data_IF_899400348089
#
_entry.id   IF_899400348089
#
_cell.length_a   1.000
_cell.length_b   1.000
_cell.length_c   1.000
_cell.angle_alpha   90.00
_cell.angle_beta   90.00
_cell.angle_gamma   90.00
#
_symmetry.space_group_name_H-M   'P 1'
#
loop_
_entity.id
_entity.type
_entity.pdbx_description
1 polymer ?
#
# COMPACT_ATOMS: atom_id res chain seq x y z
N UNK A 1 -10.72 14.83 -32.05
CA UNK A 1 -10.04 16.12 -32.79
C UNK A 1 -8.56 15.27 -32.97
N UNK A 2 -7.84 16.18 -33.49
CA UNK A 2 -6.32 15.28 -34.34
C UNK A 2 -5.82 15.37 -32.79
N UNK A 3 -3.96 14.83 -33.12
CA UNK A 3 -2.78 14.61 -31.98
C UNK A 3 -2.45 15.73 -31.67
N UNK A 4 -2.42 17.24 -32.17
CA UNK A 4 -1.92 18.69 -31.90
C UNK A 4 -2.77 19.12 -31.10
N UNK A 5 -4.20 18.67 -30.97
CA UNK A 5 -4.97 19.67 -30.43
C UNK A 5 -5.14 18.80 -28.91
N UNK A 6 -5.18 17.82 -29.00
CA UNK A 6 -4.46 17.24 -27.27
C UNK A 6 -3.35 17.65 -26.94
N UNK A 7 -2.45 17.43 -26.69
CA UNK A 7 -1.34 17.98 -27.04
C UNK A 7 -1.67 19.35 -26.36
N UNK A 8 -1.96 20.19 -26.72
CA UNK A 8 -2.07 21.32 -26.29
C UNK A 8 -3.01 21.54 -24.93
N UNK A 9 -4.13 21.31 -25.71
CA UNK A 9 -5.28 20.86 -23.91
C UNK A 9 -4.41 20.14 -23.43
N UNK A 10 -3.65 19.24 -22.85
CA UNK A 10 -2.95 18.28 -22.22
C UNK A 10 -1.94 18.82 -21.12
N UNK A 11 -1.55 20.29 -21.56
CA UNK A 11 -0.65 20.92 -20.78
C UNK A 11 -1.51 22.05 -20.15
N UNK A 12 -2.55 22.59 -20.43
CA UNK A 12 -3.48 23.21 -19.25
C UNK A 12 -4.57 22.33 -18.78
N UNK A 13 -5.02 21.07 -18.88
CA UNK A 13 -6.23 20.34 -18.45
C UNK A 13 -5.83 18.69 -18.07
N UNK A 14 -5.77 18.58 -17.04
CA UNK A 14 -5.23 16.81 -16.89
C UNK A 14 -6.38 16.10 -18.00
N UNK A 15 -5.40 15.10 -18.46
CA UNK A 15 -5.69 14.36 -19.33
C UNK A 15 -6.72 13.85 -19.27
N UNK A 16 -7.87 13.29 -18.56
CA UNK A 16 -8.94 13.05 -18.17
C UNK A 16 -9.73 13.92 -18.52
N UNK A 17 -9.97 15.01 -19.68
CA UNK A 17 -10.40 16.23 -19.67
C UNK A 17 -10.64 15.66 -21.72
N UNK A 18 -9.48 15.56 -22.22
CA UNK A 18 -9.15 14.73 -23.29
C UNK A 18 -9.83 13.49 -24.05
N UNK A 19 -9.49 12.42 -22.95
CA UNK A 19 -10.62 11.39 -23.33
C UNK A 19 -11.87 11.19 -23.11
N UNK A 20 -12.47 12.31 -21.95
CA UNK A 20 -13.93 12.58 -21.71
C UNK A 20 -14.47 13.51 -22.94
N UNK A 21 -13.52 14.55 -23.36
CA UNK A 21 -14.25 15.25 -24.76
C UNK A 21 -14.30 14.32 -26.38
N UNK A 22 -13.35 13.36 -26.06
CA UNK A 22 -13.11 12.04 -27.27
C UNK A 22 -14.53 11.11 -27.10
N UNK A 23 -14.71 10.33 -25.80
CA UNK A 23 -15.88 9.82 -25.72
C UNK A 23 -17.06 10.33 -25.90
N UNK A 24 -17.25 11.41 -25.08
CA UNK A 24 -18.84 12.13 -25.33
C UNK A 24 -18.29 14.00 -24.69
N UNK A 25 -18.54 14.56 -25.60
CA UNK A 25 -18.22 16.43 -25.82
C UNK A 25 -19.43 16.62 -24.68
N UNK A 26 -20.90 16.52 -24.63
CA UNK A 26 -21.40 16.71 -23.67
C UNK A 26 -20.94 16.81 -22.19
N UNK A 27 -20.43 15.25 -22.27
CA UNK A 27 -20.62 14.86 -20.56
C UNK A 27 -19.14 15.31 -20.11
N UNK A 28 -18.24 15.71 -21.15
CA UNK A 28 -16.73 16.69 -20.97
C UNK A 28 -17.16 17.83 -20.23
N UNK A 29 -18.17 18.25 -20.63
CA UNK A 29 -18.87 19.67 -20.50
C UNK A 29 -19.25 19.84 -19.02
N UNK A 30 -20.20 19.04 -18.36
CA UNK A 30 -21.04 18.91 -17.21
C UNK A 30 -19.50 18.71 -16.36
N UNK A 31 -18.99 17.47 -16.31
CA UNK A 31 -17.41 17.67 -15.97
C UNK A 31 -16.62 18.44 -15.80
N UNK A 32 -16.52 19.27 -16.71
CA UNK A 32 -15.39 20.54 -16.73
C UNK A 32 -16.41 21.40 -15.91
N UNK A 33 -17.01 21.86 -15.56
CA UNK A 33 -18.06 22.86 -15.12
C UNK A 33 -18.23 22.00 -13.36
N UNK A 34 -18.87 20.96 -13.36
CA UNK A 34 -18.34 20.24 -12.01
C UNK A 34 -17.35 20.37 -11.07
N UNK A 35 -17.39 20.36 -9.75
CA UNK A 35 -16.24 20.72 -8.93
C UNK A 35 -16.06 18.91 -8.51
N UNK A 36 -14.80 17.95 -8.86
CA UNK A 36 -13.98 17.01 -8.84
C UNK A 36 -13.04 16.70 -7.48
N UNK A 37 -13.05 15.85 -6.77
CA UNK A 37 -12.04 15.35 -6.09
C UNK A 37 -11.69 14.09 -5.38
N UNK A 38 -10.59 13.11 -6.36
CA UNK A 38 -11.12 11.71 -6.44
C UNK A 38 -9.77 11.39 -6.74
N UNK A 39 -8.97 10.50 -6.70
CA UNK A 39 -7.72 9.78 -7.19
C UNK A 39 -6.82 10.38 -8.12
N UNK A 40 -8.00 10.22 -9.10
CA UNK A 40 -7.69 10.37 -10.76
C UNK A 40 -7.92 12.09 -11.64
N UNK A 41 -8.51 12.71 -10.66
CA UNK A 41 -8.59 13.92 -10.68
C UNK A 41 -8.77 15.33 -9.35
N UNK A 42 -8.04 15.63 -9.93
CA UNK A 42 -8.34 17.53 -8.94
C UNK A 42 -8.73 18.57 -9.51
N UNK A 43 -10.33 18.55 -9.83
CA UNK A 43 -10.78 19.86 -10.22
C UNK A 43 -11.74 20.96 -9.48
N UNK A 44 -11.56 21.62 -8.65
CA UNK A 44 -11.81 22.33 -7.81
C UNK A 44 -11.83 23.46 -7.93
N UNK A 45 -13.26 24.82 -7.84
CA UNK A 45 -12.88 26.07 -8.19
C UNK A 45 -11.53 26.83 -7.77
N UNK A 46 -10.69 26.22 -7.25
CA UNK A 46 -9.72 27.14 -7.15
C UNK A 46 -8.36 26.40 -8.28
N UNK A 47 -8.19 25.11 -8.56
CA UNK A 47 -7.86 24.37 -10.34
C UNK A 47 -8.44 25.26 -11.13
N UNK A 48 -9.49 25.34 -11.15
CA UNK A 48 -10.52 26.36 -11.94
C UNK A 48 -9.77 27.49 -12.03
N UNK A 49 -9.70 28.51 -11.42
CA UNK A 49 -8.99 29.93 -10.91
C UNK A 49 -7.33 29.96 -11.71
N UNK A 50 -7.15 28.83 -11.07
CA UNK A 50 -5.53 28.59 -11.80
C UNK A 50 -5.39 27.98 -13.19
N UNK A 51 -5.58 27.72 -13.49
CA UNK A 51 -6.01 27.30 -14.84
C UNK A 51 -6.35 29.10 -16.16
N UNK A 52 -7.37 29.34 -15.65
CA UNK A 52 -7.87 30.34 -16.16
C UNK A 52 -7.18 31.13 -16.05
N UNK A 53 -6.34 31.56 -14.87
CA UNK A 53 -5.46 32.99 -14.97
C UNK A 53 -4.29 33.05 -15.05
N UNK A 54 -3.94 31.81 -15.43
CA UNK A 54 -2.97 31.47 -16.58
C UNK A 54 -3.17 31.35 -17.95
N UNK A 55 -4.11 30.96 -18.38
CA UNK A 55 -4.16 30.98 -19.47
C UNK A 55 -4.78 32.26 -19.88
N UNK A 56 -4.99 33.40 -19.05
CA UNK A 56 -5.37 35.04 -19.30
C UNK A 56 -4.11 35.98 -19.30
N UNK A 57 -2.91 34.92 -18.45
CA UNK A 57 -1.69 35.54 -18.47
C UNK A 57 -0.82 35.42 -19.96
N UNK A 58 -1.01 34.39 -20.36
CA UNK A 58 0.05 33.45 -21.41
C UNK A 58 -1.16 34.49 -22.58
N UNK A 59 -2.17 34.52 -22.90
CA UNK A 59 -3.10 35.70 -23.79
C UNK A 59 -2.79 37.09 -23.85
N UNK A 60 -2.13 37.52 -22.91
CA UNK A 60 -2.34 39.01 -22.28
C UNK A 60 -0.75 39.26 -22.90
N UNK A 61 0.19 38.16 -22.45
CA UNK A 61 1.43 37.82 -22.89
C UNK A 61 2.01 38.13 -24.61
N UNK A 62 1.20 36.59 -25.09
CA UNK A 62 1.23 36.53 -26.44
C UNK A 62 0.24 38.10 -27.38
N UNK A 63 -0.50 38.72 -27.10
CA UNK A 63 -1.34 39.61 -27.47
C UNK A 63 -0.65 41.34 -27.26
N UNK A 64 0.42 41.21 -26.45
CA UNK A 64 1.24 42.52 -26.36
C UNK A 64 2.62 42.03 -27.21
N UNK A 65 2.79 40.94 -27.34
CA UNK A 65 4.24 40.62 -28.90
C UNK A 65 3.46 40.43 -30.16
N UNK A 66 2.16 40.27 -30.37
CA UNK A 66 1.80 40.60 -31.49
C UNK A 66 1.21 42.24 -31.78
N UNK A 67 1.27 42.90 -30.94
CA UNK A 67 1.28 44.55 -31.08
C UNK A 67 2.42 45.12 -31.83
N UNK A 68 3.87 44.51 -31.31
CA UNK A 68 4.75 44.85 -31.78
C UNK A 68 5.48 43.95 -32.93
N UNK A 69 5.14 42.67 -33.01
CA UNK A 69 5.22 42.39 -34.32
C UNK A 69 4.03 41.08 -34.71
N UNK A 70 3.02 41.73 -35.57
CA UNK A 70 2.08 40.94 -36.28
C UNK A 70 2.35 39.94 -36.62
N UNK A 71 3.18 39.49 -37.56
CA UNK A 71 4.04 38.00 -37.56
C UNK A 71 4.28 37.01 -36.60
N UNK A 72 4.22 37.21 -35.43
CA UNK A 72 4.22 36.49 -34.68
C UNK A 72 3.75 35.10 -34.25
N UNK A 73 4.46 34.27 -34.18
CA UNK A 73 3.58 33.14 -33.82
C UNK A 73 3.72 32.15 -32.83
N UNK A 74 2.75 31.97 -31.94
CA UNK A 74 2.58 31.67 -30.46
C UNK A 74 3.36 30.65 -30.36
N UNK A 75 4.17 30.29 -29.45
CA UNK A 75 4.94 29.19 -28.64
C UNK A 75 4.63 29.00 -27.76
N UNK A 76 4.40 27.26 -27.34
CA UNK A 76 3.59 26.82 -26.12
C UNK A 76 4.66 27.10 -25.01
N UNK A 77 5.01 27.91 -23.77
CA UNK A 77 5.33 27.08 -23.07
C UNK A 77 6.45 26.33 -22.93
N UNK A 78 7.42 26.00 -22.31
CA UNK A 78 7.94 24.97 -21.72
C UNK A 78 7.02 24.21 -21.09
N UNK A 79 6.51 22.74 -21.07
CA UNK A 79 5.46 21.83 -20.54
C UNK A 79 6.14 21.61 -19.22
N UNK A 80 7.03 21.86 -18.36
CA UNK A 80 7.52 21.22 -17.15
C UNK A 80 7.07 22.40 -16.13
N UNK A 81 6.28 23.11 -16.67
CA UNK A 81 5.43 24.29 -15.62
C UNK A 81 3.94 23.94 -15.58
N UNK A 82 3.50 24.06 -16.48
CA UNK A 82 2.02 24.05 -16.94
C UNK A 82 1.47 22.07 -16.94
N UNK A 83 2.11 21.23 -16.60
CA UNK A 83 1.52 19.71 -15.97
C UNK A 83 0.89 19.78 -15.03
N UNK A 84 1.58 20.77 -14.19
CA UNK A 84 1.16 20.91 -12.62
C UNK A 84 0.59 22.17 -12.18
N UNK A 85 -0.35 22.84 -13.28
CA UNK A 85 -0.73 23.81 -12.86
C UNK A 85 -2.12 24.05 -12.30
N UNK A 86 -2.79 22.98 -12.55
CA UNK A 86 -4.50 22.84 -11.92
C UNK A 86 -4.22 22.39 -10.29
N UNK A 87 -2.73 21.67 -10.14
CA UNK A 87 -2.69 21.06 -9.13
C UNK A 87 -1.07 21.24 -8.40
N UNK A 88 -0.82 22.46 -7.69
CA UNK A 88 0.67 22.64 -7.42
C UNK A 88 0.76 22.21 -6.35
N UNK A 89 2.04 21.16 -6.09
CA UNK A 89 2.64 20.76 -5.27
C UNK A 89 1.96 19.10 -4.68
N UNK A 90 1.08 18.93 -5.76
CA UNK A 90 0.36 17.85 -5.59
C UNK A 90 1.23 16.24 -6.16
N UNK A 91 1.53 15.16 -5.67
CA UNK A 91 2.27 14.46 -5.97
C UNK A 91 1.07 13.18 -6.47
N UNK A 92 2.09 12.97 -7.97
CA UNK A 92 1.16 12.39 -8.64
C UNK A 92 2.15 10.99 -9.65
N UNK A 93 1.59 9.74 -9.44
CA UNK A 93 2.07 8.79 -10.14
C UNK A 93 0.97 8.26 -10.87
N UNK A 94 1.38 7.33 -12.34
CA UNK A 94 0.59 7.06 -13.28
C UNK A 94 -0.71 8.02 -13.21
N UNK A 95 -0.73 8.95 -13.38
CA UNK A 95 -1.87 9.97 -13.11
C UNK A 95 -3.16 10.04 -12.02
N UNK A 96 -2.19 9.50 -11.16
CA UNK A 96 -2.77 9.31 -9.45
C UNK A 96 -2.44 10.57 -8.89
N UNK A 97 -3.54 11.11 -8.18
CA UNK A 97 -3.19 12.16 -6.77
C UNK A 97 -2.80 10.89 -5.36
N UNK A 98 -1.35 10.98 -5.13
CA UNK A 98 -1.02 9.57 -4.22
C UNK A 98 -1.71 10.04 -2.89
N UNK A 99 -1.77 11.15 -2.47
CA UNK A 99 -2.54 11.63 -1.18
C UNK A 99 -3.95 11.01 -0.85
N UNK A 100 -4.70 11.91 -2.27
CA UNK A 100 -6.36 11.45 -2.14
C UNK A 100 -6.06 9.89 -2.08
N UNK A 101 -5.11 9.17 -2.92
CA UNK A 101 -5.54 7.34 -2.95
C UNK A 101 -5.65 6.95 -1.42
N UNK A 102 -4.51 7.71 -0.95
CA UNK A 102 -4.14 7.02 0.42
C UNK A 102 -5.21 7.19 0.98
N UNK A 103 -5.94 7.97 1.06
CA UNK A 103 -7.13 8.42 2.21
C UNK A 103 -8.39 7.19 1.40
N UNK A 104 -8.26 6.89 0.64
CA UNK A 104 -9.22 6.07 -0.36
C UNK A 104 -9.00 5.35 -0.91
N UNK A 105 -8.22 4.00 -0.56
CA UNK A 105 -7.57 2.75 -1.37
C UNK A 105 -8.80 2.14 -2.43
N UNK A 106 -9.45 2.24 -1.37
CA UNK A 106 -10.62 1.28 -2.16
C UNK A 106 -11.50 2.12 -3.67
N UNK A 107 -10.88 2.66 -4.12
CA UNK A 107 -11.18 3.83 -5.42
C UNK A 107 -10.98 2.56 -6.60
N UNK A 108 -11.66 2.63 -6.91
CA UNK A 108 -11.78 1.77 -8.30
C UNK A 108 -11.02 2.28 -9.69
N UNK A 109 -9.69 2.53 -9.82
CA UNK A 109 -8.87 2.86 -10.52
C UNK A 109 -9.35 2.09 -12.08
N UNK A 110 -9.18 3.00 -13.06
CA UNK A 110 -9.38 2.96 -14.62
C UNK A 110 -8.62 2.36 -14.85
N UNK A 111 -6.98 2.60 -14.42
CA UNK A 111 -6.01 1.72 -14.89
C UNK A 111 -4.89 1.48 -13.83
N UNK A 112 -5.89 0.47 -13.01
CA UNK A 112 -4.18 -0.10 -11.63
C UNK A 112 -3.52 -1.15 -12.02
N UNK A 113 -3.04 -1.44 -13.55
CA UNK A 113 -1.99 -1.89 -13.94
C UNK A 113 -0.76 -1.06 -14.26
N UNK A 114 -1.30 -0.30 -14.96
CA UNK A 114 -0.37 1.26 -15.14
C UNK A 114 -0.13 1.91 -13.57
N UNK A 115 -0.84 2.02 -13.05
CA UNK A 115 -0.27 2.71 -12.03
C UNK A 115 0.71 1.94 -10.94
N UNK A 116 0.34 0.31 -10.92
CA UNK A 116 1.03 -0.38 -10.11
C UNK A 116 2.49 -0.46 -10.71
N UNK A 117 2.39 -0.49 -11.95
CA UNK A 117 4.16 -0.55 -12.49
C UNK A 117 4.54 0.90 -12.25
N UNK A 118 4.02 1.72 -12.83
CA UNK A 118 4.30 3.36 -12.44
C UNK A 118 5.03 3.56 -10.95
N UNK A 119 4.21 3.15 -9.87
CA UNK A 119 4.37 3.34 -9.00
C UNK A 119 5.46 2.48 -8.29
N UNK A 120 5.63 1.08 -8.53
CA UNK A 120 6.55 0.37 -8.40
C UNK A 120 8.37 0.77 -9.21
N UNK A 121 8.02 1.36 -10.10
CA UNK A 121 9.03 1.95 -10.96
C UNK A 121 9.67 3.54 -10.09
N UNK A 122 8.22 4.17 -9.78
CA UNK A 122 8.86 5.42 -8.71
C UNK A 122 9.44 5.11 -7.88
N UNK A 123 8.68 4.54 -6.65
CA UNK A 123 9.59 3.41 -5.71
C UNK A 123 11.43 3.32 -5.39
N UNK A 124 11.08 2.79 -6.74
CA UNK A 124 13.11 2.06 -7.33
C UNK A 124 13.84 3.08 -7.39
N UNK A 125 13.39 3.87 -8.28
CA UNK A 125 13.91 5.11 -8.96
C UNK A 125 14.28 6.28 -7.55
N UNK A 126 13.06 6.59 -6.50
CA UNK A 126 13.79 7.43 -5.35
C UNK A 126 14.31 6.30 -4.41
N UNK A 127 14.49 5.19 -4.14
CA UNK A 127 15.45 4.36 -3.50
C UNK A 127 17.15 4.17 -4.24
N UNK A 128 16.94 4.34 -5.48
CA UNK A 128 18.13 4.45 -6.03
C UNK A 128 19.09 6.10 -6.51
N UNK A 129 18.10 6.98 -5.47
CA UNK A 129 19.49 7.79 -5.36
C UNK A 129 20.11 8.15 -4.21
N UNK A 130 21.16 9.00 -4.28
CA UNK A 130 22.07 9.24 -3.16
C UNK A 130 21.16 10.09 -2.04
N UNK A 131 20.37 10.80 -2.74
CA UNK A 131 19.48 11.71 -1.13
C UNK A 131 18.19 11.59 -2.18
N UNK A 132 17.41 10.47 -1.83
CA UNK A 132 16.16 10.51 -1.63
C UNK A 132 15.35 11.24 -1.18
N UNK A 133 14.06 11.87 -1.85
CA UNK A 133 13.30 12.78 -1.36
C UNK A 133 12.39 11.72 -0.60
N UNK A 134 12.64 11.96 0.82
CA UNK A 134 11.76 11.15 1.82
C UNK A 134 10.28 11.43 1.97
N UNK A 135 9.87 12.28 1.41
CA UNK A 135 8.15 12.51 1.59
C UNK A 135 7.57 11.97 0.67
N UNK A 136 8.06 12.25 -0.49
CA UNK A 136 7.61 11.39 -2.10
C UNK A 136 8.15 9.34 -2.13
N UNK A 137 8.42 8.74 -1.31
CA UNK A 137 9.23 7.72 -0.94
C UNK A 137 8.37 7.58 0.29
N UNK A 138 8.08 7.89 1.47
CA UNK A 138 7.09 7.39 2.30
C UNK A 138 5.76 7.22 1.77
N UNK A 139 5.13 8.15 0.71
CA UNK A 139 3.88 8.51 0.34
C UNK A 139 3.40 7.33 -0.83
N UNK A 140 5.17 7.22 -1.79
CA UNK A 140 5.24 6.15 -3.09
C UNK A 140 4.86 5.07 -2.18
N UNK A 141 5.48 4.66 -1.17
CA UNK A 141 5.87 2.90 -0.49
C UNK A 141 4.35 2.93 0.46
N UNK A 142 3.92 4.31 0.75
CA UNK A 142 2.51 3.85 1.49
C UNK A 142 1.43 3.44 0.45
N UNK A 143 1.27 4.03 -0.45
CA UNK A 143 0.21 4.40 -1.61
C UNK A 143 0.14 2.73 -2.47
N UNK A 144 1.75 2.36 -2.61
CA UNK A 144 1.51 0.84 -3.02
C UNK A 144 0.89 -0.18 -2.12
N UNK A 145 1.43 -0.10 -0.73
CA UNK A 145 0.68 -0.94 0.07
C UNK A 145 -0.21 -1.20 -0.11
N UNK A 146 -1.21 -0.01 0.03
CA UNK A 146 -2.40 0.43 -0.04
C UNK A 146 -3.04 -0.49 -0.91
N UNK A 147 -2.66 -0.09 -2.46
CA UNK A 147 -2.97 -0.47 -3.59
C UNK A 147 -3.25 -2.19 -3.51
N UNK A 148 -1.94 -2.80 -2.98
CA UNK A 148 -1.55 -3.88 -3.13
C UNK A 148 -3.06 -5.01 -2.08
N UNK A 149 -2.85 -4.17 -0.61
CA UNK A 149 -3.98 -4.41 0.34
C UNK A 149 -5.37 -4.72 -0.18
N UNK A 150 -6.18 -3.49 -0.77
CA UNK A 150 -7.39 -3.28 -1.37
C UNK A 150 -7.47 -3.75 -2.68
N UNK A 151 -6.54 -4.30 -3.38
CA UNK A 151 -6.56 -5.17 -4.64
C UNK A 151 -5.14 -5.75 -5.24
N UNK A 152 -5.88 -7.15 -3.91
CA UNK A 152 -4.32 -8.29 -3.89
C UNK A 152 -3.87 -8.98 -5.03
N UNK A 153 -5.10 -9.06 -6.05
CA UNK A 153 -4.81 -9.87 -7.69
C UNK A 153 -3.71 -8.93 -8.20
N UNK A 154 -3.80 -7.45 -7.76
CA UNK A 154 -2.42 -7.00 -8.74
C UNK A 154 -1.19 -7.51 -8.34
N UNK A 155 -0.93 -7.99 -7.06
CA UNK A 155 0.08 -8.65 -6.53
C UNK A 155 1.09 -9.69 -7.50
N UNK A 156 -0.33 -10.53 -8.65
CA UNK A 156 0.19 -11.64 -9.28
C UNK A 156 1.17 -11.36 -10.34
N UNK A 157 0.76 -9.54 -10.83
CA UNK A 157 1.41 -9.26 -12.29
C UNK A 157 3.10 -8.94 -11.75
N UNK A 158 3.66 -8.78 -10.58
CA UNK A 158 4.69 -7.69 -10.20
C UNK A 158 5.57 -8.76 -10.26
N UNK A 159 5.84 -9.91 -10.39
CA UNK A 159 7.53 -10.88 -10.85
C UNK A 159 7.30 -10.33 -12.08
N UNK A 160 6.37 -10.48 -13.16
CA UNK A 160 6.27 -10.69 -14.76
C UNK A 160 6.91 -9.34 -14.87
N UNK A 161 6.48 -8.17 -14.17
CA UNK A 161 7.65 -6.78 -13.98
C UNK A 161 8.92 -6.49 -13.95
N UNK A 162 9.28 -7.43 -13.39
CA UNK A 162 11.16 -7.80 -12.91
C UNK A 162 11.45 -6.76 -12.02
N UNK A 163 10.54 -6.23 -11.51
CA UNK A 163 10.96 -5.16 -10.29
C UNK A 163 11.65 -5.67 -8.76
N UNK A 164 11.27 -6.84 -8.60
CA UNK A 164 11.59 -7.77 -7.15
C UNK A 164 13.06 -7.68 -7.03
N UNK A 165 13.36 -8.44 -8.21
CA UNK A 165 15.34 -8.34 -7.67
C UNK A 165 15.98 -7.26 -7.66
N UNK A 166 15.16 -5.51 -8.05
CA UNK A 166 16.07 -4.44 -8.07
C UNK A 166 15.14 -3.83 -6.53
N UNK A 167 14.26 -4.53 -6.08
CA UNK A 167 13.92 -4.20 -4.55
C UNK A 167 14.43 -5.04 -3.73
N UNK A 168 15.44 -6.06 -4.07
CA UNK A 168 15.96 -6.81 -3.12
C UNK A 168 17.31 -6.00 -3.75
N UNK A 169 18.10 -5.56 -4.22
CA UNK A 169 19.63 -4.80 -3.99
C UNK A 169 19.33 -3.61 -3.78
N UNK A 170 18.01 -2.85 -3.70
CA UNK A 170 18.11 -1.65 -3.00
C UNK A 170 18.16 -1.64 -1.59
N UNK A 171 17.05 -2.43 -0.93
CA UNK A 171 17.06 -2.68 0.34
C UNK A 171 18.63 -2.79 1.25
N UNK A 172 19.69 -3.37 0.51
CA UNK A 172 20.89 -3.10 0.96
C UNK A 172 21.63 -2.49 0.99
N UNK A 173 21.76 -1.59 -0.69
CA UNK A 173 22.80 -0.47 -1.01
C UNK A 173 22.27 0.78 -0.56
N UNK A 174 21.42 1.51 -0.16
CA UNK A 174 21.42 2.18 0.42
C UNK A 174 21.16 2.72 2.09
N UNK A 175 21.77 1.87 2.72
CA UNK A 175 21.51 1.76 4.16
C UNK A 175 21.82 2.94 5.13
N UNK A 176 22.35 4.10 4.41
CA UNK A 176 22.86 5.25 4.69
C UNK A 176 21.98 5.91 4.70
N UNK A 177 21.02 5.86 3.88
CA UNK A 177 19.30 6.96 3.76
C UNK A 177 18.59 5.89 4.57
N UNK A 178 18.36 6.11 5.59
CA UNK A 178 17.25 5.33 6.76
C UNK A 178 15.91 5.31 6.18
N UNK A 179 15.65 6.39 5.00
CA UNK A 179 14.16 6.02 4.45
C UNK A 179 14.13 4.68 3.66
N UNK A 180 15.28 4.19 2.54
CA UNK A 180 15.03 3.70 1.73
C UNK A 180 14.84 1.83 2.52
N UNK A 181 16.11 1.58 3.58
CA UNK A 181 15.48 0.26 3.93
C UNK A 181 14.36 -0.06 5.07
N UNK A 182 13.32 1.10 5.37
CA UNK A 182 12.43 0.95 5.92
C UNK A 182 10.99 1.19 4.76
N UNK A 183 11.39 1.67 3.69
CA UNK A 183 10.55 1.68 2.53
C UNK A 183 10.45 0.07 1.67
N UNK A 184 11.92 -0.81 1.70
CA UNK A 184 12.28 -1.32 1.11
C UNK A 184 11.32 -2.74 2.27
N UNK A 185 11.82 -2.84 3.37
CA UNK A 185 10.99 -3.41 4.45
C UNK A 185 9.29 -3.80 4.05
N UNK A 186 8.80 -2.53 4.29
CA UNK A 186 7.24 -2.63 3.50
C UNK A 186 6.64 -3.03 2.31
N UNK A 187 7.67 -3.14 1.44
CA UNK A 187 6.55 -3.65 -0.07
C UNK A 187 7.38 -4.82 0.09
N UNK A 188 8.51 -5.49 0.42
CA UNK A 188 8.66 -7.05 0.92
C UNK A 188 7.52 -7.09 1.62
N UNK A 189 7.45 -6.63 2.91
CA UNK A 189 6.22 -7.53 3.60
C UNK A 189 4.56 -7.58 2.88
N UNK A 190 4.50 -6.49 2.21
CA UNK A 190 3.46 -6.34 1.18
C UNK A 190 3.43 -7.46 0.22
N UNK A 191 4.48 -7.81 -0.77
CA UNK A 191 4.32 -8.33 -1.54
C UNK A 191 4.77 -10.30 -0.69
N UNK A 192 4.97 -10.18 0.63
CA UNK A 192 5.08 -11.50 1.49
C UNK A 192 3.99 -12.17 1.25
N UNK A 193 2.72 -11.46 1.42
CA UNK A 193 1.34 -11.76 1.37
C UNK A 193 0.83 -12.90 -0.17
N UNK A 194 1.64 -12.96 -0.59
CA UNK A 194 1.28 -13.91 -2.00
C UNK A 194 2.60 -14.39 -3.01
N UNK A 195 1.80 -15.63 -2.61
CA UNK A 195 2.93 -16.87 -3.20
C UNK A 195 3.74 -17.01 -4.39
N UNK A 196 3.25 -16.14 -5.68
CA UNK A 196 4.24 -15.65 -6.61
C UNK A 196 4.93 -14.66 -6.97
N UNK A 197 4.59 -13.91 -5.73
CA UNK A 197 5.71 -12.79 -5.13
C UNK A 197 7.19 -13.28 -4.42
N UNK A 198 6.56 -14.34 -3.50
CA UNK A 198 7.42 -15.43 -2.56
C UNK A 198 8.34 -15.61 -3.06
N UNK A 199 7.95 -16.38 -4.17
CA UNK A 199 8.19 -17.56 -4.95
C UNK A 199 9.38 -16.86 -6.03
N UNK A 200 9.14 -15.78 -6.48
CA UNK A 200 10.26 -15.00 -7.55
C UNK A 200 11.25 -14.18 -6.25
N UNK A 201 11.19 -13.46 -4.94
CA UNK A 201 11.52 -13.34 -4.17
C UNK A 201 12.89 -14.32 -3.89
N UNK A 202 11.91 -15.60 -3.54
CA UNK A 202 13.15 -16.69 -3.35
C UNK A 202 14.03 -17.10 -4.32
N UNK A 203 13.81 -16.84 -5.83
CA UNK A 203 15.46 -16.73 -6.68
C UNK A 203 15.49 -15.40 -6.57
N UNK A 204 15.40 -14.61 -5.94
CA UNK A 204 16.69 -13.36 -5.45
C UNK A 204 17.35 -13.08 -4.66
N UNK A 205 18.43 -12.50 -4.62
CA UNK A 205 19.48 -12.85 -3.35
C UNK A 205 18.64 -11.47 -2.29
N UNK A 206 17.60 -12.13 -1.42
CA UNK A 206 17.02 -11.23 -0.52
C UNK A 206 17.53 -10.95 1.16
N UNK A 207 17.69 -12.66 1.46
CA UNK A 207 18.33 -12.62 2.90
C UNK A 207 19.06 -11.29 3.23
N UNK A 208 20.31 -11.37 2.70
CA UNK A 208 21.35 -10.29 2.96
C UNK A 208 21.36 -8.81 3.01
N UNK A 209 20.55 -8.53 2.09
CA UNK A 209 19.51 -7.13 2.15
C UNK A 209 19.13 -7.03 3.23
N UNK A 210 17.84 -8.03 3.59
CA UNK A 210 17.23 -8.03 4.48
C UNK A 210 18.11 -8.12 6.03
N UNK A 211 18.52 -8.76 6.10
CA UNK A 211 19.82 -8.73 7.39
C UNK A 211 20.35 -7.52 7.81
N UNK A 212 21.05 -6.83 6.69
CA UNK A 212 21.68 -5.52 7.10
C UNK A 212 20.55 -4.47 7.03
N UNK A 213 19.36 -4.49 6.74
CA UNK A 213 18.18 -3.27 6.67
C UNK A 213 17.63 -3.41 8.13
N UNK A 214 17.72 -4.98 8.46
CA UNK A 214 17.37 -4.60 9.88
C UNK A 214 18.08 -4.79 11.15
N UNK A 215 19.22 -4.57 10.85
CA UNK A 215 20.80 -3.93 11.88
C UNK A 215 20.66 -2.51 11.99
N UNK A 216 20.13 -2.05 10.99
CA UNK A 216 19.93 -0.75 10.43
C UNK A 216 19.29 -0.19 11.38
N UNK A 217 17.53 -0.40 10.62
CA UNK A 217 16.39 -0.40 11.13
C UNK A 217 15.50 -0.93 12.05
N UNK A 218 15.46 -1.09 13.73
CA UNK A 218 15.31 -1.66 14.96
C UNK A 218 14.20 -1.82 14.48
N UNK A 219 13.19 -0.25 14.60
CA UNK A 219 11.94 -0.28 14.83
C UNK A 219 11.15 -1.23 13.42
N UNK A 220 11.96 -1.63 12.43
CA UNK A 220 10.89 -2.37 11.23
C UNK A 220 11.66 -3.35 11.48
N UNK A 221 12.35 -4.52 12.58
CA UNK A 221 12.30 -5.18 13.05
C UNK A 221 10.73 -6.32 12.85
N UNK A 222 9.97 -5.85 14.02
CA UNK A 222 8.69 -6.36 13.67
C UNK A 222 7.72 -6.72 12.13
N UNK A 223 7.91 -5.78 11.39
CA UNK A 223 7.64 -5.89 10.24
C UNK A 223 8.00 -6.94 9.07
N UNK A 224 9.58 -6.65 9.47
CA UNK A 224 10.39 -7.65 8.65
C UNK A 224 10.02 -9.43 9.49
N UNK A 225 10.08 -9.52 10.29
CA UNK A 225 9.68 -11.01 11.17
C UNK A 225 8.57 -11.46 10.80
N UNK A 226 7.41 -10.29 10.36
CA UNK A 226 6.32 -10.96 9.82
C UNK A 226 6.39 -11.22 8.56
N UNK A 227 6.96 -10.93 7.40
CA UNK A 227 7.79 -10.97 6.29
C UNK A 227 8.02 -12.18 6.13
N UNK A 228 9.15 -12.13 6.92
CA UNK A 228 9.87 -13.56 7.03
C UNK A 228 9.25 -15.06 7.33
N UNK A 229 8.46 -15.10 8.20
CA UNK A 229 7.56 -15.77 8.67
C UNK A 229 6.76 -16.24 7.40
N UNK A 230 6.35 -15.28 6.37
CA UNK A 230 5.25 -15.55 5.53
C UNK A 230 6.22 -16.24 4.68
N UNK A 231 7.51 -15.50 4.20
CA UNK A 231 8.53 -15.72 3.36
C UNK A 231 8.77 -17.53 3.40
N UNK A 232 9.42 -17.98 4.43
CA UNK A 232 9.66 -19.61 4.75
C UNK A 232 8.41 -20.26 5.01
N UNK A 233 7.23 -19.84 5.74
CA UNK A 233 5.85 -20.76 5.26
C UNK A 233 5.71 -20.93 3.84
N UNK A 234 5.99 -20.16 2.94
CA UNK A 234 6.22 -20.71 1.88
C UNK A 234 6.61 -21.93 1.18
N UNK A 235 7.29 -22.91 2.21
CA UNK A 235 8.80 -24.06 1.98
C UNK A 235 9.49 -23.52 0.95
N UNK A 236 10.10 -22.77 0.50
CA UNK A 236 10.99 -22.73 -0.51
C UNK A 236 12.56 -22.62 -0.24
N UNK A 237 12.67 -23.95 -0.41
CA UNK A 237 14.45 -24.06 -0.27
C UNK A 237 15.18 -22.98 -0.40
N UNK A 238 15.33 -22.17 -1.84
CA UNK A 238 16.28 -21.71 -2.17
C UNK A 238 16.27 -20.16 -0.64
N UNK A 239 15.26 -19.58 -0.22
CA UNK A 239 15.30 -18.71 0.63
C UNK A 239 16.15 -19.91 2.05
N UNK A 240 16.08 -20.87 2.29
CA UNK A 240 16.66 -21.71 3.19
C UNK A 240 17.92 -21.39 3.27
N UNK A 241 18.79 -21.52 1.53
CA UNK A 241 19.62 -21.73 1.36
C UNK A 241 20.61 -20.38 1.97
N UNK A 242 19.88 -19.10 0.94
CA UNK A 242 19.87 -18.01 1.29
C UNK A 242 20.45 -17.41 2.45
N UNK A 243 18.81 -17.80 3.81
CA UNK A 243 19.31 -17.81 4.93
C UNK A 243 20.58 -18.34 5.62
N UNK A 244 20.91 -19.39 5.50
CA UNK A 244 22.41 -20.67 6.27
C UNK A 244 23.55 -19.50 5.70
N UNK A 245 23.14 -19.31 4.15
CA UNK A 245 24.58 -18.72 3.46
C UNK A 245 25.17 -17.52 4.19
N UNK A 246 24.27 -16.85 4.91
CA UNK A 246 24.52 -15.53 5.40
C UNK A 246 24.63 -15.13 7.17
N UNK A 247 24.22 -16.52 7.47
CA UNK A 247 24.43 -16.53 9.06
C UNK A 247 22.81 -16.19 9.25
N UNK A 248 22.06 -16.23 8.88
CA UNK A 248 20.61 -15.01 9.15
C UNK A 248 20.37 -16.37 10.34
N UNK A 249 19.79 -17.33 10.66
CA UNK A 249 19.73 -18.26 11.59
C UNK A 249 20.03 -17.98 12.98
N UNK A 250 21.20 -17.60 12.95
CA UNK A 250 21.95 -17.07 14.24
C UNK A 250 21.66 -16.08 14.78
N UNK A 251 21.37 -14.52 13.55
CA UNK A 251 21.01 -13.18 13.95
C UNK A 251 19.52 -13.38 14.87
N UNK A 252 18.86 -14.17 13.77
CA UNK A 252 17.37 -14.28 14.91
C UNK A 252 17.22 -14.92 16.42
N UNK A 253 18.59 -15.77 16.27
CA UNK A 253 18.49 -16.28 18.04
C UNK A 253 19.15 -15.34 18.53
N UNK A 254 19.83 -14.06 17.96
CA UNK A 254 20.55 -13.21 19.09
C UNK A 254 19.35 -11.85 19.42
N UNK A 255 18.27 -11.93 18.24
CA UNK A 255 16.72 -10.69 18.44
C UNK A 255 15.88 -11.95 19.48
N UNK A 256 15.75 -13.34 19.48
CA UNK A 256 15.21 -13.69 20.45
C UNK A 256 15.60 -13.18 22.17
N UNK A 257 16.95 -13.65 22.02
CA UNK A 257 17.28 -13.33 23.33
C UNK A 257 17.91 -11.55 24.25
N UNK A 258 17.94 -10.51 22.62
CA UNK A 258 17.58 -9.21 23.05
C UNK A 258 16.44 -9.10 23.49
N UNK A 259 16.92 -7.82 23.87
CA UNK A 259 15.47 -6.66 24.41
C UNK A 259 15.24 -6.52 22.85
N UNK A 260 14.05 -6.15 22.49
CA UNK A 260 13.38 -5.68 21.57
C UNK A 260 12.47 -4.45 22.13
N UNK A 261 12.67 -3.44 22.11
CA UNK A 261 12.24 -2.08 21.94
C UNK A 261 11.06 -1.36 20.84
N UNK A 262 10.08 -2.42 20.63
CA UNK A 262 8.83 -2.49 19.97
C UNK A 262 7.54 -2.55 20.49
N UNK A 263 6.74 -1.99 19.94
CA UNK A 263 5.56 -1.98 20.82
C UNK A 263 4.79 -3.25 21.06
N UNK A 264 4.95 -4.20 20.39
CA UNK A 264 4.87 -6.22 20.71
C UNK A 264 5.98 -6.88 20.75
N UNK A 265 7.06 -6.88 21.60
CA UNK A 265 7.94 -7.42 21.44
C UNK A 265 7.94 -8.68 21.52
N UNK A 266 6.75 -9.33 22.36
CA UNK A 266 6.30 -10.59 22.32
C UNK A 266 5.68 -11.22 21.22
N UNK A 267 4.97 -10.53 19.92
CA UNK A 267 3.76 -11.47 18.88
C UNK A 267 5.98 -10.91 17.99
N UNK A 268 6.44 -10.12 18.06
CA UNK A 268 7.76 -10.09 17.20
C UNK A 268 8.73 -11.57 17.24
N UNK A 269 8.73 -12.27 18.72
CA UNK A 269 9.66 -13.15 18.82
C UNK A 269 8.76 -14.16 18.68
N UNK A 270 7.01 -14.40 18.32
CA UNK A 270 6.82 -15.30 17.94
C UNK A 270 6.70 -15.99 16.53
N UNK A 271 6.56 -14.10 15.86
CA UNK A 271 7.26 -14.63 14.27
C UNK A 271 8.41 -14.91 14.27
N UNK A 272 9.27 -14.55 14.75
CA UNK A 272 11.01 -15.32 14.95
C UNK A 272 10.57 -16.92 14.92
N UNK A 273 9.96 -17.44 15.98
CA UNK A 273 9.91 -18.78 16.47
C UNK A 273 9.80 -19.78 15.47
N UNK A 274 8.07 -18.84 14.66
CA UNK A 274 7.82 -19.31 13.60
C UNK A 274 8.09 -19.37 12.34
N UNK A 275 9.00 -18.66 11.92
CA UNK A 275 9.80 -18.27 11.04
C UNK A 275 10.88 -19.20 10.97
N UNK A 276 11.35 -19.73 12.22
CA UNK A 276 12.63 -20.35 12.56
C UNK A 276 12.07 -22.03 12.33
N UNK A 277 11.26 -22.59 13.09
CA UNK A 277 10.08 -23.36 12.95
C UNK A 277 9.95 -23.58 11.54
N UNK A 278 9.52 -23.20 10.66
CA UNK A 278 9.40 -23.56 9.19
C UNK A 278 10.22 -23.64 8.50
N UNK A 279 10.96 -22.83 8.55
CA UNK A 279 12.61 -23.06 8.18
C UNK A 279 12.92 -24.70 8.17
N UNK A 280 12.58 -25.30 9.63
CA UNK A 280 13.72 -26.41 10.15
C UNK A 280 12.53 -27.66 9.27
N UNK A 281 11.32 -27.54 9.11
CA UNK A 281 10.71 -28.00 7.76
C UNK A 281 11.66 -28.32 6.46
N UNK A 282 12.08 -27.62 6.15
CA UNK A 282 13.21 -27.52 4.66
C UNK A 282 13.52 -29.09 4.80
N UNK A 283 13.37 -29.44 3.25
CA UNK A 283 13.57 -31.28 2.93
C UNK A 283 14.61 -31.47 2.46
N UNK A 284 15.43 -29.91 2.32
CA UNK A 284 16.60 -30.20 1.93
C UNK A 284 17.69 -29.78 2.87
N UNK A 285 17.44 -28.93 3.71
CA UNK A 285 18.52 -28.12 4.35
C UNK A 285 17.97 -27.88 6.07
N UNK A 286 16.60 -28.48 6.65
CA UNK A 286 16.52 -28.66 7.89
C UNK A 286 16.99 -28.89 8.98
N UNK A 287 17.81 -30.03 8.24
CA UNK A 287 18.32 -30.96 9.55
C UNK A 287 19.60 -29.83 10.07
N UNK A 288 20.13 -29.03 8.92
CA UNK A 288 21.03 -28.38 9.15
C UNK A 288 20.63 -26.99 10.12
N UNK A 289 19.69 -26.57 9.65
CA UNK A 289 19.19 -25.62 10.87
C UNK A 289 18.80 -26.15 12.33
N UNK A 290 17.86 -27.15 12.19
CA UNK A 290 17.83 -28.19 13.60
C UNK A 290 19.25 -28.51 13.98
N UNK A 291 20.37 -28.61 13.96
CA UNK A 291 21.35 -28.72 14.23
C UNK A 291 22.12 -27.17 14.85
N UNK A 292 21.56 -26.30 14.21
CA UNK A 292 22.54 -24.81 14.72
C UNK A 292 21.06 -24.60 15.83
N UNK A 293 19.69 -24.48 15.92
CA UNK A 293 18.99 -24.41 16.79
C UNK A 293 19.44 -25.39 18.09
N UNK A 294 19.79 -26.19 18.05
CA UNK A 294 20.01 -27.58 19.10
C UNK A 294 21.15 -26.69 19.82
N UNK A 295 22.17 -26.43 19.44
CA UNK A 295 22.96 -25.77 19.88
C UNK A 295 22.97 -24.12 20.82
N UNK A 296 21.43 -23.74 20.67
CA UNK A 296 21.30 -22.70 20.93
C UNK A 296 20.72 -22.93 22.33
N UNK A 297 21.34 -22.34 23.35
CA UNK A 297 20.49 -22.32 24.56
C UNK A 297 19.22 -21.36 24.62
N UNK A 298 19.29 -20.29 24.01
CA UNK A 298 18.21 -19.54 23.90
C UNK A 298 16.53 -20.74 22.72
N UNK A 299 16.79 -21.12 22.13
CA UNK A 299 15.99 -22.21 21.38
C UNK A 299 15.23 -22.96 22.61
N UNK A 300 16.06 -23.52 23.15
CA UNK A 300 15.30 -24.21 24.25
C UNK A 300 14.03 -23.78 25.07
N UNK A 301 13.76 -22.55 25.56
CA UNK A 301 13.26 -22.06 25.65
C UNK A 301 11.59 -21.91 25.17
N UNK A 302 12.07 -21.49 23.63
CA UNK A 302 10.92 -21.80 22.52
C UNK A 302 10.44 -23.01 21.79
N UNK A 303 11.10 -24.00 21.56
CA UNK A 303 11.02 -24.94 20.73
C UNK A 303 9.85 -25.77 21.10
N UNK A 304 9.36 -25.60 22.28
CA UNK A 304 8.09 -26.78 22.86
C UNK A 304 7.12 -25.66 22.96
N UNK A 305 6.90 -23.92 22.43
CA UNK A 305 6.09 -23.03 22.74
C UNK A 305 5.16 -23.54 21.67
N UNK A 306 3.57 -23.89 21.69
CA UNK A 306 2.48 -24.11 21.31
C UNK A 306 2.08 -22.14 21.17
N UNK A 307 2.07 -21.79 19.81
CA UNK A 307 1.53 -20.25 19.85
C UNK A 307 0.26 -19.93 20.04
N UNK A 308 -0.59 -20.47 20.43
CA UNK A 308 -2.25 -20.74 20.40
C UNK A 308 -2.45 -19.34 21.84
N UNK A 309 -1.33 -19.18 22.59
CA UNK A 309 -1.42 -18.59 23.94
C UNK A 309 -1.19 -16.91 23.47
N UNK A 310 -1.02 -16.22 22.56
CA UNK A 310 -0.84 -14.93 22.41
C UNK A 310 -2.18 -14.46 21.74
N UNK A 311 -3.16 -14.69 22.57
CA UNK A 311 -4.07 -13.69 22.78
C UNK A 311 -3.86 -12.93 23.64
N UNK A 312 -3.42 -11.74 23.58
CA UNK A 312 -3.89 -9.97 24.77
C UNK A 312 -5.55 -10.27 24.95
N UNK A 313 -5.59 -10.11 25.89
CA UNK A 313 -6.92 -9.83 26.48
C UNK A 313 -7.19 -8.38 25.89
N UNK A 314 -7.78 -8.72 24.87
CA UNK A 314 -9.13 -7.39 24.39
C UNK A 314 -9.45 -7.30 25.54
N UNK A 315 -9.50 -5.73 26.21
CA UNK A 315 -10.48 -5.32 27.25
C UNK A 315 -11.70 -5.18 26.36
N UNK A 316 -12.58 -6.36 27.42
CA UNK A 316 -13.77 -6.23 27.28
C UNK A 316 -14.29 -5.02 27.83
N UNK A 317 -14.27 -3.71 26.88
CA UNK A 317 -14.75 -2.72 27.79
C UNK A 317 -15.82 -2.94 28.48
N UNK A 318 -16.45 -3.43 29.43
CA UNK A 318 -17.48 -3.54 30.24
C UNK A 318 -17.93 -1.56 30.73
N UNK A 319 -19.21 -1.56 29.28
CA UNK A 319 -19.96 -0.29 29.74
C UNK A 319 -20.82 -0.60 30.85
N UNK A 320 -20.70 0.10 32.04
CA UNK A 320 -21.08 0.61 33.46
C UNK A 320 -20.49 1.87 33.58
N UNK A 321 -20.94 2.85 33.18
CA UNK A 321 -21.52 4.27 34.33
C UNK A 321 -22.85 4.86 33.59
N UNK A 322 -23.83 4.62 34.11
CA UNK A 322 -24.90 5.52 34.73
C UNK A 322 -24.58 6.96 34.27
N UNK A 323 -25.03 7.83 33.46
CA UNK A 323 -25.10 9.50 33.31
C UNK A 323 -25.75 9.96 32.09
N UNK A 324 -26.67 10.80 32.65
CA UNK A 324 -27.90 11.11 31.91
C UNK A 324 -27.24 11.84 30.81
N UNK A 325 -28.03 12.21 29.46
CA UNK A 325 -27.89 12.64 28.71
C UNK A 325 -28.97 14.05 28.66
N UNK A 326 -28.41 15.34 28.57
CA UNK A 326 -29.61 16.61 28.80
C UNK A 326 -29.61 16.62 26.96
N UNK A 327 -31.25 16.70 26.79
CA UNK A 327 -31.71 16.66 25.10
C UNK A 327 -32.16 17.96 25.70
N UNK A 328 -31.80 18.93 24.53
CA UNK A 328 -32.40 19.84 23.69
C UNK A 328 -32.39 19.99 22.08
N UNK A 329 -33.77 20.33 21.79
CA UNK A 329 -34.20 20.26 20.85
C UNK A 329 -33.48 19.92 19.30
N UNK A 330 -34.21 19.49 18.23
CA UNK A 330 -35.75 19.62 17.46
C UNK A 330 -35.71 18.53 16.93
N UNK A 331 -37.36 18.15 16.93
CA UNK A 331 -38.22 17.53 15.63
C UNK A 331 -38.29 18.07 14.86
N UNK A 332 -38.21 17.59 13.72
CA UNK A 332 -40.33 17.61 12.96
C UNK A 332 -40.59 16.40 12.45
N UNK A 333 -42.13 16.25 12.57
CA UNK A 333 -42.74 14.91 12.72
C UNK A 333 -42.84 13.70 11.10
N UNK A 334 -43.14 12.99 11.52
CA UNK A 334 -43.86 12.08 11.49
C UNK A 334 -44.04 10.80 11.99
N UNK A 335 -45.53 10.19 11.93
CA UNK A 335 -45.54 9.23 12.95
C UNK A 335 -46.29 7.86 11.98
N UNK A 336 -45.30 6.48 12.81
CA UNK A 336 -46.16 5.28 13.04
C UNK A 336 -45.76 4.24 13.84
N UNK A 337 -46.77 4.05 14.77
CA UNK A 337 -47.02 2.84 15.61
C UNK A 337 -46.33 1.59 14.89
N UNK A 338 -45.67 0.42 15.86
CA UNK A 338 -46.21 -1.00 16.73
C UNK A 338 -44.76 -1.16 17.43
N UNK A 339 -45.49 -1.68 18.96
CA UNK A 339 -45.05 -2.25 19.81
C UNK A 339 -44.55 -3.35 19.67
N UNK A 340 -43.37 -4.34 19.52
CA UNK A 340 -42.77 -5.07 19.59
C UNK A 340 -42.35 -5.89 21.16
N UNK A 341 -43.33 -7.02 21.64
CA UNK A 341 -42.75 -6.99 23.21
C UNK A 341 -41.52 -8.18 23.07
N UNK A 342 -40.66 -7.62 24.25
CA UNK A 342 -39.25 -9.07 24.29
C UNK A 342 -39.74 -10.01 25.76
N UNK A 343 -40.05 -11.46 24.90
CA UNK A 343 -40.02 -12.64 25.28
C UNK A 343 -39.17 -13.29 24.61
N UNK A 344 -38.58 -14.41 25.05
CA UNK A 344 -38.10 -15.46 24.17
C UNK A 344 -38.72 -16.44 24.76
N UNK A 345 -38.89 -17.65 23.50
CA UNK A 345 -40.38 -18.35 23.31
C UNK A 345 -39.40 -20.22 24.18
N UNK A 346 -40.43 -21.13 25.05
CA UNK A 346 -39.57 -21.97 25.09
C UNK A 346 -39.58 -23.59 24.57
N UNK A 347 -38.55 -24.53 24.02
CA UNK A 347 -37.81 -24.91 23.91
C UNK A 347 -39.14 -26.22 24.50
N UNK A 348 -39.51 -27.32 23.15
CA UNK A 348 -40.26 -28.93 23.35
C UNK A 348 -40.06 -29.40 22.17
N UNK A 349 -39.61 -30.50 22.55
CA UNK A 349 -38.97 -32.08 21.38
C UNK A 349 -40.37 -32.23 20.96
N UNK A 350 -39.84 -33.37 20.03
CA UNK A 350 -40.06 -34.51 19.02
C UNK A 350 -40.80 -34.61 18.10
N UNK A 351 -40.16 -35.40 16.92
CA UNK A 351 -40.03 -35.77 15.49
C UNK A 351 -41.87 -36.87 16.13
N UNK A 352 -42.21 -37.36 14.64
CA UNK A 352 -41.62 -37.23 13.50
C UNK A 352 -43.23 -37.43 12.17
N UNK A 353 -42.51 -37.66 11.16
CA UNK A 353 -43.77 -38.53 10.17
C UNK A 353 -44.53 -37.61 9.25
N UNK A 354 -43.70 -37.83 8.06
CA UNK A 354 -44.22 -38.43 6.63
C UNK A 354 -45.32 -37.52 5.84
N UNK A 355 -45.97 -36.93 4.43
CA UNK A 355 -46.18 -37.38 3.35
C UNK A 355 -45.91 -35.90 2.50
N UNK A 356 -45.23 -36.13 1.31
CA UNK A 356 -46.37 -35.85 0.26
C UNK A 356 -47.33 -35.36 0.38
N UNK A 357 -48.21 -34.31 -0.71
CA UNK A 357 -47.71 -33.97 -2.84
C UNK A 357 -47.40 -32.98 -3.07
N UNK A 358 -46.82 -32.29 -3.98
CA UNK A 358 -47.26 -31.54 -5.23
C UNK A 358 -48.18 -30.76 -5.31
N UNK A 359 -47.55 -29.65 -5.43
CA UNK A 359 -47.93 -29.01 -6.83
C UNK A 359 -46.98 -27.51 -6.73
#
# INVERSE_FOLDING_TARGET
>A
FGPKVRIAIAAFLPPIFSDAMRDSPQTSVQMFESAHEHPELIWDQDAKDRVCSAVAKLRREHQNAQMQNPSMLWKMPDSNGLSNLATPNEFMVGGVYLRIFISNPGWTLRKPKEFLSELMETCLNLMSKDKPNNEQLEMSTTALCALLQAQPALSDLVPAMGHIPRLCRQMGSNIRQISVPKSAIQILHALSNNNICVSAIAQSDCMHPLKQAMQVRKDMIAVACEALNRLFSANQDALVKQALDVDFVPYLLELLDGRLDLENPAMTKAQIVKALKSMSKSLTYGDKITAILEKSTVWNDYKDQKHDLFISSAPSIGYLTAGTPTAAGYLTQAPTTTKISTAPPPVDKQDPLIRHDDL
#
